data_IF_791930476105
#
_entry.id   IF_791930476105
#
_cell.length_a   1.000
_cell.length_b   1.000
_cell.length_c   1.000
_cell.angle_alpha   90.00
_cell.angle_beta   90.00
_cell.angle_gamma   90.00
#
_symmetry.space_group_name_H-M   'P 1'
#
loop_
_entity.id
_entity.type
_entity.pdbx_description
1 polymer ?
#
# COMPACT_ATOMS: atom_id res chain seq x y z
N UNK A 1 22.74 2.78 6.19
CA UNK A 1 23.11 4.04 5.84
C UNK A 1 22.31 4.81 5.19
N UNK A 2 20.76 4.51 4.94
CA UNK A 2 20.06 5.39 4.33
C UNK A 2 18.36 5.70 5.12
N UNK A 3 18.25 6.14 6.36
CA UNK A 3 17.08 6.15 7.34
C UNK A 3 17.03 7.93 7.25
N UNK A 4 18.07 8.85 7.67
CA UNK A 4 18.68 9.78 8.08
C UNK A 4 17.87 10.90 7.27
N UNK A 5 17.64 10.82 5.79
CA UNK A 5 17.06 11.59 5.08
C UNK A 5 15.51 11.64 5.11
N UNK A 6 14.54 11.63 5.87
CA UNK A 6 12.87 11.69 5.91
C UNK A 6 13.03 12.74 6.70
N UNK A 7 14.02 13.15 7.67
CA UNK A 7 13.44 14.14 8.63
C UNK A 7 13.45 15.30 8.09
N UNK A 8 13.96 15.86 6.70
CA UNK A 8 14.06 17.61 6.02
C UNK A 8 13.19 17.92 5.58
N UNK A 9 12.35 16.50 5.20
CA UNK A 9 10.76 17.05 3.88
C UNK A 9 10.14 17.90 4.27
N UNK A 10 9.96 19.56 4.15
CA UNK A 10 9.26 19.88 4.09
C UNK A 10 7.97 20.52 3.01
N UNK A 11 7.79 19.35 2.03
CA UNK A 11 6.98 19.17 0.90
C UNK A 11 6.79 18.13 0.83
N UNK A 12 5.80 17.30 0.11
CA UNK A 12 5.18 15.94 -0.18
C UNK A 12 6.30 15.61 -1.60
N UNK A 13 6.55 14.69 -1.11
CA UNK A 13 7.69 13.87 -2.55
C UNK A 13 8.02 12.42 -2.31
N UNK A 14 7.88 12.74 -3.71
CA UNK A 14 7.78 10.94 -4.61
C UNK A 14 9.73 10.55 -3.95
N UNK A 15 9.39 9.48 -3.26
CA UNK A 15 10.79 8.83 -2.75
C UNK A 15 10.71 7.56 -4.15
N UNK A 16 10.03 7.29 -4.31
CA UNK A 16 9.86 5.88 -5.02
C UNK A 16 9.02 5.49 -6.37
N UNK A 17 9.57 5.23 -7.43
CA UNK A 17 8.39 4.99 -8.49
C UNK A 17 8.91 3.95 -9.15
N UNK A 18 8.34 2.60 -9.34
CA UNK A 18 8.76 1.64 -10.05
C UNK A 18 7.62 0.52 -10.50
N UNK A 19 8.10 -0.78 -10.77
CA UNK A 19 6.94 -2.10 -10.83
C UNK A 19 7.00 -2.28 -9.19
N UNK A 20 5.83 -3.21 -8.92
CA UNK A 20 5.72 -4.03 -7.62
C UNK A 20 6.96 -4.57 -7.36
N UNK A 21 7.18 -5.07 -8.45
CA UNK A 21 8.56 -6.50 -8.29
C UNK A 21 9.51 -5.54 -7.71
N UNK A 22 10.16 -4.65 -8.17
CA UNK A 22 11.00 -3.73 -7.46
C UNK A 22 10.78 -2.71 -6.41
N UNK A 23 9.69 -2.33 -5.87
CA UNK A 23 8.96 -1.89 -4.69
C UNK A 23 9.48 -3.05 -3.80
N UNK A 24 8.72 -4.52 -3.94
CA UNK A 24 9.19 -5.36 -3.14
C UNK A 24 10.37 -5.61 -2.68
N UNK A 25 11.50 -5.37 -3.58
CA UNK A 25 13.18 -5.38 -3.27
C UNK A 25 13.70 -4.13 -2.45
N UNK A 26 13.24 -3.01 -2.93
CA UNK A 26 13.33 -2.01 -2.03
C UNK A 26 12.99 -1.65 -0.74
N UNK A 27 11.55 -1.78 -0.74
CA UNK A 27 11.16 -1.51 0.17
C UNK A 27 10.18 -2.86 0.92
N UNK A 28 10.79 -4.02 1.43
CA UNK A 28 10.20 -4.73 1.75
C UNK A 28 9.12 -4.61 2.91
N UNK A 29 9.24 -3.83 3.73
CA UNK A 29 7.94 -3.83 4.85
C UNK A 29 6.77 -2.71 4.12
N UNK A 30 6.68 -2.49 2.68
CA UNK A 30 5.60 -1.75 2.21
C UNK A 30 5.29 -2.88 0.95
N UNK A 31 5.58 -4.34 0.80
CA UNK A 31 5.55 -5.25 -0.14
C UNK A 31 4.07 -5.74 0.07
N UNK A 32 3.68 -5.78 0.70
CA UNK A 32 2.35 -6.13 1.12
C UNK A 32 1.51 -6.26 0.26
N UNK A 33 0.90 -4.72 0.15
CA UNK A 33 -0.02 -3.66 -0.41
C UNK A 33 0.51 -3.57 -2.15
N UNK A 34 1.44 -3.88 -2.62
CA UNK A 34 2.12 -3.59 -3.35
C UNK A 34 1.86 -5.26 -4.46
N UNK A 35 2.32 -6.20 -3.87
CA UNK A 35 2.16 -7.78 -4.36
C UNK A 35 0.83 -8.17 -3.88
N UNK A 36 -0.29 -7.42 -3.05
CA UNK A 36 -1.42 -7.98 -3.36
C UNK A 36 -2.56 -7.53 -4.30
N UNK A 37 -2.19 -6.45 -4.39
CA UNK A 37 -2.58 -5.59 -5.71
C UNK A 37 -2.11 -6.14 -7.25
N UNK A 38 -0.91 -6.62 -7.37
CA UNK A 38 -0.35 -6.76 -8.53
C UNK A 38 -0.88 -8.16 -8.80
N UNK A 39 -0.93 -9.08 -7.62
CA UNK A 39 -1.74 -10.53 -7.87
C UNK A 39 -2.72 -10.34 -8.24
N UNK A 40 -3.74 -9.35 -7.87
CA UNK A 40 -5.20 -9.44 -8.50
C UNK A 40 -5.88 -8.55 -9.35
N UNK A 41 -4.14 -8.12 -9.95
CA UNK A 41 -4.58 -7.34 -11.13
C UNK A 41 -3.66 -7.71 -12.66
N UNK A 42 -2.39 -6.75 -13.27
CA UNK A 42 -1.81 -6.86 -14.20
C UNK A 42 -0.75 -8.15 -13.65
N UNK A 43 0.05 -8.02 -12.80
CA UNK A 43 1.36 -8.85 -12.28
C UNK A 43 2.01 -7.92 -11.78
N UNK A 44 3.38 -8.32 -11.39
CA UNK A 44 4.50 -7.93 -10.44
C UNK A 44 5.10 -6.66 -11.41
N UNK A 45 5.52 -6.99 -12.44
CA UNK A 45 6.13 -6.28 -13.93
C UNK A 45 5.02 -4.92 -14.06
N UNK A 46 4.26 -5.28 -14.51
CA UNK A 46 3.04 -4.13 -14.97
C UNK A 46 2.67 -3.47 -14.26
N UNK A 47 2.54 -3.92 -12.79
CA UNK A 47 1.76 -2.70 -11.47
C UNK A 47 2.76 -1.77 -11.13
N UNK A 48 2.35 -0.55 -11.02
CA UNK A 48 2.88 0.45 -10.98
C UNK A 48 3.08 1.16 -10.03
N UNK A 49 4.22 1.14 -8.89
CA UNK A 49 3.88 1.76 -7.50
C UNK A 49 4.69 2.81 -7.39
N UNK A 50 4.58 3.88 -6.17
CA UNK A 50 4.61 4.64 -6.36
C UNK A 50 4.49 5.77 -4.26
N UNK A 51 5.90 5.33 -4.37
CA UNK A 51 5.84 5.92 -2.57
C UNK A 51 5.82 7.27 -2.49
N UNK A 52 5.50 8.04 -1.60
CA UNK A 52 5.26 9.05 -1.30
C UNK A 52 5.46 9.80 0.31
N UNK A 53 6.71 10.77 0.62
CA UNK A 53 7.07 10.87 2.16
C UNK A 53 6.23 12.17 1.81
N UNK A 54 5.00 12.83 2.95
CA UNK A 54 4.22 13.45 2.70
C UNK A 54 4.61 13.76 4.89
N UNK A 55 5.88 15.00 4.94
CA UNK A 55 5.45 15.28 6.34
C UNK A 55 4.28 15.75 6.62
N UNK A 56 3.37 16.66 6.32
CA UNK A 56 1.84 16.88 6.77
C UNK A 56 1.16 15.63 6.69
N UNK A 57 1.29 14.45 6.06
CA UNK A 57 0.66 13.48 6.37
C UNK A 57 0.26 12.68 7.99
N UNK A 58 -1.02 12.65 8.40
CA UNK A 58 -1.36 12.39 9.82
C UNK A 58 -1.82 10.99 9.54
N UNK A 59 -1.75 10.33 8.48
CA UNK A 59 -1.91 8.51 8.31
C UNK A 59 -1.38 8.02 6.94
N UNK A 60 -1.41 7.06 6.85
CA UNK A 60 -0.81 6.09 6.03
C UNK A 60 -2.04 6.13 4.80
N UNK A 61 -1.62 6.52 3.60
CA UNK A 61 -2.81 6.55 2.88
C UNK A 61 -2.71 5.85 1.65
N UNK A 62 -3.42 4.43 1.42
CA UNK A 62 -3.35 3.34 1.05
C UNK A 62 -4.16 4.10 -0.63
N UNK A 63 -3.61 4.02 -1.97
CA UNK A 63 -4.15 4.64 -3.22
C UNK A 63 -4.22 3.69 -4.30
N UNK A 64 -5.03 2.76 -4.85
CA UNK A 64 -5.26 1.95 -6.27
C UNK A 64 -5.66 2.85 -7.26
N UNK A 65 -5.01 2.65 -8.58
CA UNK A 65 -5.41 3.24 -9.28
C UNK A 65 -6.11 2.16 -10.47
N UNK A 66 -6.80 2.47 -11.15
CA UNK A 66 -7.01 1.50 -12.58
C UNK A 66 -8.29 2.06 -13.61
N UNK A 67 -7.30 1.85 -14.49
CA UNK A 67 -8.22 2.68 -16.37
C UNK A 67 -8.63 1.70 -16.67
N UNK A 68 -9.33 1.49 -17.50
CA UNK A 68 -9.36 0.70 -19.00
C UNK A 68 -10.25 1.08 -19.69
N UNK A 69 -9.98 1.05 -20.77
CA UNK A 69 -11.08 1.86 -22.26
C UNK A 69 -12.20 0.80 -22.11
N UNK A 70 -12.70 -0.33 -21.71
CA UNK A 70 -14.21 -0.90 -21.56
C UNK A 70 -14.57 -0.47 -20.27
N UNK A 71 -14.23 -0.56 -19.09
CA UNK A 71 -14.79 -0.27 -17.75
C UNK A 71 -14.24 0.79 -17.57
N UNK A 72 -13.57 1.88 -17.79
CA UNK A 72 -13.41 3.29 -17.14
C UNK A 72 -12.36 3.22 -16.32
N UNK A 73 -12.62 4.20 -15.20
CA UNK A 73 -11.54 4.40 -14.49
C UNK A 73 -11.95 3.80 -12.54
N UNK A 74 -11.25 3.21 -11.90
CA UNK A 74 -11.18 3.28 -10.59
C UNK A 74 -10.50 3.67 -9.79
N UNK A 75 -10.81 4.15 -8.97
CA UNK A 75 -9.99 4.33 -7.32
C UNK A 75 -10.27 4.16 -6.43
N UNK A 76 -9.43 3.42 -5.59
CA UNK A 76 -9.66 2.93 -4.23
C UNK A 76 -8.61 3.70 -3.43
N UNK A 77 -9.44 4.66 -1.87
CA UNK A 77 -8.30 5.27 -1.56
C UNK A 77 -8.56 4.40 0.27
N UNK A 78 -7.65 3.88 1.29
CA UNK A 78 -7.79 4.08 2.33
C UNK A 78 -7.39 4.44 3.22
N UNK A 79 -7.49 5.30 4.00
CA UNK A 79 -7.22 6.41 5.10
C UNK A 79 -6.45 5.36 6.30
N UNK A 80 -5.61 5.12 6.76
CA UNK A 80 -5.42 4.14 7.67
C UNK A 80 -4.95 4.97 9.28
N UNK A 81 -5.40 4.85 10.08
CA UNK A 81 -5.22 5.31 11.15
C UNK A 81 -4.13 4.77 11.74
N UNK A 82 -3.48 5.25 12.27
CA UNK A 82 -1.36 4.77 12.73
C UNK A 82 -2.43 3.96 13.83
N UNK A 83 -1.68 2.83 14.11
CA UNK A 83 -1.63 1.56 15.46
C UNK A 83 -1.52 2.45 16.47
N UNK A 84 -1.95 2.35 17.49
CA UNK A 84 -1.08 3.09 18.72
C UNK A 84 0.39 2.51 19.29
N UNK A 85 0.19 1.40 18.82
CA UNK A 85 1.88 0.55 19.07
C UNK A 85 3.04 0.83 17.86
N UNK A 86 2.48 0.69 16.56
CA UNK A 86 3.17 1.07 15.95
C UNK A 86 2.56 1.43 14.66
N UNK A 87 3.23 2.81 14.59
CA UNK A 87 2.68 3.95 13.60
C UNK A 87 2.97 3.27 12.10
N UNK A 88 3.99 2.50 11.71
CA UNK A 88 4.33 1.78 10.41
C UNK A 88 3.25 1.18 9.94
N UNK A 89 2.56 0.05 11.16
CA UNK A 89 1.70 -0.63 10.44
C UNK A 89 0.17 -0.04 10.43
N UNK A 90 -0.76 -0.50 9.24
CA UNK A 90 -1.96 -0.40 9.74
C UNK A 90 -2.81 -0.82 10.37
N UNK A 91 -3.77 -0.47 11.70
CA UNK A 91 -4.51 -1.38 12.11
C UNK A 91 -5.29 -2.39 11.14
N UNK A 92 -5.91 -2.04 10.02
CA UNK A 92 -6.44 -3.03 9.19
C UNK A 92 -5.85 -3.88 8.75
N UNK A 93 -4.85 -4.29 8.82
CA UNK A 93 -4.18 -5.29 8.12
C UNK A 93 -3.92 -6.39 9.34
N UNK A 94 -4.01 -6.07 10.74
CA UNK A 94 -4.51 -7.18 11.99
C UNK A 94 -5.92 -7.49 12.21
N UNK A 95 -6.72 -6.60 11.18
CA UNK A 95 -8.47 -6.38 11.65
C UNK A 95 -9.04 -7.72 10.45
N UNK A 96 -7.90 -7.49 9.37
CA UNK A 96 -8.53 -8.50 8.07
C UNK A 96 -7.85 -9.64 8.71
N UNK A 97 -6.50 -10.31 9.01
CA UNK A 97 -6.37 -11.53 9.75
C UNK A 97 -7.04 -12.20 10.85
N UNK A 98 -7.27 -11.34 12.11
CA UNK A 98 -8.16 -11.53 12.48
C UNK A 98 -9.59 -11.69 12.07
N UNK A 99 -10.24 -10.82 10.95
CA UNK A 99 -11.14 -11.82 10.23
C UNK A 99 -11.51 -12.88 9.90
N UNK A 100 -10.46 -12.91 8.94
CA UNK A 100 -10.06 -13.86 8.01
C UNK A 100 -9.46 -15.54 9.01
N UNK A 101 -9.33 -15.40 10.51
CA UNK A 101 -8.66 -16.39 11.00
C UNK A 101 -10.52 -16.90 11.83
N UNK A 102 -11.32 -15.73 12.21
CA UNK A 102 -12.69 -15.70 12.80
C UNK A 102 -13.53 -16.55 11.56
N UNK A 103 -13.44 -16.35 10.08
CA UNK A 103 -14.92 -16.90 9.46
C UNK A 103 -13.99 -17.98 8.96
N UNK A 104 -13.43 -18.74 9.46
CA UNK A 104 -12.80 -19.98 8.28
C UNK A 104 -14.56 -20.88 8.36
N UNK A 105 -14.78 -20.73 6.90
CA UNK A 105 -16.54 -20.65 6.70
C UNK A 105 -16.97 -20.29 5.24
N UNK A 106 -16.24 -19.43 4.26
CA UNK A 106 -17.23 -18.80 3.88
C UNK A 106 -16.26 -17.51 2.61
N UNK A 107 -15.85 -17.69 1.68
CA UNK A 107 -15.53 -16.99 0.46
C UNK A 107 -14.64 -15.80 0.32
N UNK A 108 -14.05 -15.92 -0.86
CA UNK A 108 -13.02 -15.39 -1.51
C UNK A 108 -12.83 -13.89 -0.90
N UNK A 109 -11.47 -13.48 -0.73
CA UNK A 109 -11.71 -12.15 0.03
C UNK A 109 -11.44 -11.45 -1.38
N UNK A 110 -12.81 -10.28 -1.09
CA UNK A 110 -12.55 -8.86 -1.76
C UNK A 110 -11.65 -7.87 -1.56
N UNK A 111 -11.16 -7.10 -1.64
CA UNK A 111 -10.09 -6.38 -1.04
C UNK A 111 -10.52 -4.49 -1.45
#
# INVERSE_FOLDING_TARGET
>A
DSQDGLFALKEKQVIFRGSAAEAARLYPKNANLAATVALAGLGLQKTLIKLVADPKASSNVGRIEAESEVFGTLTVECNNAPAVDNPKTSASTGLSLAYTLLREGCGPIVI
#
